data_IF_017898897397
#
_entry.id   IF_017898897397
#
_cell.length_a   1.000
_cell.length_b   1.000
_cell.length_c   1.000
_cell.angle_alpha   90.00
_cell.angle_beta   90.00
_cell.angle_gamma   90.00
#
_symmetry.space_group_name_H-M   'P 1'
#
loop_
_entity.id
_entity.type
_entity.pdbx_description
1 polymer ?
#
# COMPACT_ATOMS: atom_id res chain seq x y z
N UNK A 1 -12.56 13.72 -30.35
CA UNK A 1 -12.84 13.41 -29.34
C UNK A 1 -11.18 12.15 -28.59
N UNK A 2 -10.72 13.17 -27.92
CA UNK A 2 -9.22 12.73 -27.45
C UNK A 2 -9.62 12.48 -25.72
N UNK A 3 -9.39 13.80 -25.48
CA UNK A 3 -9.75 14.39 -24.03
C UNK A 3 -10.52 13.55 -22.86
N UNK A 4 -11.11 12.76 -22.97
CA UNK A 4 -11.84 12.04 -21.76
C UNK A 4 -10.77 10.67 -21.46
N UNK A 5 -10.30 10.36 -22.36
CA UNK A 5 -9.53 9.01 -22.07
C UNK A 5 -8.12 9.75 -20.68
N UNK A 6 -7.61 10.50 -21.26
CA UNK A 6 -5.89 10.97 -20.21
C UNK A 6 -6.79 11.84 -18.81
N UNK A 7 -7.95 12.57 -18.84
CA UNK A 7 -8.55 12.72 -17.74
C UNK A 7 -8.46 11.89 -17.14
N UNK A 8 -9.17 10.59 -17.35
CA UNK A 8 -9.68 8.94 -16.63
C UNK A 8 -8.44 8.52 -16.11
N UNK A 9 -7.35 8.57 -16.95
CA UNK A 9 -5.73 8.17 -16.43
C UNK A 9 -5.41 8.51 -15.37
N UNK A 10 -5.18 9.80 -16.00
CA UNK A 10 -5.17 10.94 -14.67
C UNK A 10 -5.18 11.10 -13.25
N UNK A 11 -6.60 11.00 -13.06
CA UNK A 11 -7.80 10.46 -11.89
C UNK A 11 -7.06 9.53 -10.97
N UNK A 12 -7.25 7.85 -11.70
CA UNK A 12 -6.67 6.51 -11.84
C UNK A 12 -5.48 6.83 -10.54
N UNK A 13 -4.72 7.56 -11.29
CA UNK A 13 -3.03 7.62 -10.78
C UNK A 13 -3.12 7.84 -9.92
N UNK A 14 -3.78 9.28 -9.58
CA UNK A 14 -3.76 10.55 -8.59
C UNK A 14 -4.49 9.78 -7.18
N UNK A 15 -5.83 8.89 -7.19
CA UNK A 15 -5.93 7.74 -6.46
C UNK A 15 -5.34 6.56 -5.94
N UNK A 16 -4.30 6.62 -6.71
CA UNK A 16 -3.43 5.43 -6.23
C UNK A 16 -2.24 6.01 -5.58
N UNK A 17 -2.07 6.91 -5.66
CA UNK A 17 -1.11 7.95 -4.67
C UNK A 17 -1.57 8.20 -3.74
N UNK A 18 -3.00 8.88 -3.40
CA UNK A 18 -3.36 9.16 -2.38
C UNK A 18 -3.84 7.66 -0.95
N UNK A 19 -3.75 6.87 -2.70
CA UNK A 19 -4.18 5.49 -0.73
C UNK A 19 -2.85 4.97 -0.76
N UNK A 20 -1.45 5.15 -1.41
CA UNK A 20 0.09 4.95 -1.27
C UNK A 20 0.22 5.67 -0.11
N UNK A 21 -0.29 6.93 0.26
CA UNK A 21 0.25 7.95 1.24
C UNK A 21 -0.37 8.77 1.81
N UNK A 22 -1.76 7.57 3.00
CA UNK A 22 -2.90 8.23 3.51
C UNK A 22 -2.79 7.83 5.14
N UNK A 23 -1.18 7.46 5.61
CA UNK A 23 -1.50 6.86 7.27
C UNK A 23 -1.37 7.86 7.80
N UNK A 24 -0.32 8.82 8.19
CA UNK A 24 -0.13 9.97 9.31
C UNK A 24 0.93 10.24 8.89
N UNK A 25 1.29 11.54 9.70
CA UNK A 25 2.07 12.44 9.32
C UNK A 25 3.54 11.92 9.25
N UNK A 26 4.24 10.99 10.20
CA UNK A 26 5.29 10.63 10.68
C UNK A 26 6.15 9.15 9.94
N UNK A 27 4.41 8.49 9.50
CA UNK A 27 4.68 7.08 8.28
C UNK A 27 3.42 7.74 7.52
N UNK A 28 3.96 8.52 6.48
CA UNK A 28 3.04 8.33 5.74
C UNK A 28 2.75 7.32 4.48
N UNK A 29 3.55 6.39 4.04
CA UNK A 29 3.49 5.57 2.86
C UNK A 29 2.36 4.60 3.78
N UNK A 30 1.64 4.22 3.01
CA UNK A 30 0.16 2.93 3.64
C UNK A 30 0.69 1.75 2.61
N UNK A 31 0.90 0.55 3.72
CA UNK A 31 1.73 -0.70 3.11
C UNK A 31 0.45 -1.83 3.52
N UNK A 32 0.44 -3.13 2.80
CA UNK A 32 -0.26 -4.19 3.17
C UNK A 32 0.62 -4.85 3.13
N UNK A 33 0.33 -5.65 4.41
CA UNK A 33 0.74 -7.36 4.98
C UNK A 33 0.28 -7.89 3.99
N UNK A 34 1.25 -8.80 3.51
CA UNK A 34 0.88 -10.21 2.87
C UNK A 34 1.08 -11.53 3.24
N UNK A 35 0.48 -12.29 4.23
CA UNK A 35 1.19 -13.44 4.22
C UNK A 35 1.48 -14.49 3.80
N UNK A 36 2.53 -15.06 2.69
CA UNK A 36 2.30 -16.08 1.58
C UNK A 36 2.72 -17.38 1.70
N UNK A 37 2.72 -18.38 1.35
CA UNK A 37 3.18 -19.63 1.31
C UNK A 37 4.81 -19.82 2.08
N UNK A 38 5.36 -18.62 1.99
CA UNK A 38 7.10 -18.72 2.04
C UNK A 38 7.10 -17.77 3.19
N UNK A 39 6.59 -16.72 3.33
CA UNK A 39 6.88 -15.87 4.31
C UNK A 39 6.22 -14.68 4.27
N UNK A 40 6.37 -13.61 5.17
CA UNK A 40 5.42 -12.28 5.16
C UNK A 40 6.31 -11.56 4.55
N UNK A 41 5.52 -10.83 2.81
CA UNK A 41 5.81 -9.53 2.68
C UNK A 41 5.29 -7.91 2.94
N UNK A 42 5.27 -7.50 2.37
CA UNK A 42 5.01 -6.02 2.31
C UNK A 42 5.02 -5.28 1.14
N UNK A 43 3.87 -4.48 0.68
CA UNK A 43 3.70 -3.94 -0.75
C UNK A 43 2.54 -2.53 -0.27
N UNK A 44 3.13 -1.82 -1.36
CA UNK A 44 2.40 -0.40 -1.03
C UNK A 44 0.89 -0.78 -1.36
N UNK A 45 -0.04 0.23 -0.85
CA UNK A 45 -1.47 -0.29 -0.65
C UNK A 45 -2.01 0.45 -1.88
N UNK A 46 -1.43 1.07 -2.77
CA UNK A 46 -1.86 1.59 -4.44
C UNK A 46 -2.39 0.47 -5.31
N UNK A 47 -2.35 -0.97 -5.15
CA UNK A 47 -3.35 -1.82 -5.96
C UNK A 47 -1.99 -1.94 -6.95
N UNK A 48 -0.91 -1.80 -7.28
CA UNK A 48 0.51 -1.80 -8.30
C UNK A 48 0.41 -3.26 -8.23
N UNK A 49 0.69 -4.35 -9.29
CA UNK A 49 0.86 -5.42 -9.13
C UNK A 49 2.66 -5.49 -8.96
N UNK A 50 3.15 -6.77 -7.86
CA UNK A 50 3.93 -7.23 -7.39
C UNK A 50 4.35 -8.34 -8.05
N UNK A 51 5.47 -8.96 -8.50
CA UNK A 51 6.28 -10.34 -8.55
C UNK A 51 7.13 -10.65 -7.59
N UNK A 52 6.20 -12.07 -7.27
CA UNK A 52 7.18 -12.69 -5.97
C UNK A 52 7.12 -13.65 -5.98
N UNK A 53 8.17 -14.65 -6.58
CA UNK A 53 8.18 -15.81 -7.56
C UNK A 53 7.78 -15.97 -8.70
N UNK A 54 6.63 -16.96 -8.37
CA UNK A 54 5.79 -17.41 -9.82
C UNK A 54 4.48 -16.79 -9.52
N UNK A 55 4.33 -15.86 -8.54
CA UNK A 55 2.58 -15.17 -8.69
C UNK A 55 3.03 -13.65 -8.77
N UNK A 56 1.67 -13.35 -9.70
CA UNK A 56 1.25 -12.23 -8.80
C UNK A 56 0.47 -12.07 -7.41
N UNK A 57 1.15 -10.87 -6.76
CA UNK A 57 0.41 -9.78 -5.81
C UNK A 57 -0.20 -8.71 -5.72
N UNK A 58 -1.45 -8.11 -5.63
CA UNK A 58 -2.06 -7.07 -5.45
C UNK A 58 -2.56 -6.51 -4.15
N UNK A 59 -2.42 -5.44 -3.38
CA UNK A 59 -3.10 -5.01 -2.51
C UNK A 59 -3.34 -3.89 -2.79
N UNK A 60 -4.33 -3.35 -2.47
CA UNK A 60 -4.67 -2.29 -2.25
C UNK A 60 -5.66 -1.37 -1.55
N UNK A 61 -6.10 -0.54 -1.12
CA UNK A 61 -6.98 0.45 -0.38
C UNK A 61 -6.79 0.14 1.21
N UNK A 62 -7.68 1.05 1.80
CA UNK A 62 -8.01 0.77 3.51
C UNK A 62 -8.12 -0.63 3.46
N UNK A 63 -8.57 -1.54 3.05
CA UNK A 63 -8.39 -2.82 3.32
C UNK A 63 -7.44 -3.59 2.79
N UNK A 64 -6.59 -3.39 1.98
CA UNK A 64 -6.03 -4.05 1.74
C UNK A 64 -6.33 -5.35 0.77
N UNK A 65 -7.23 -5.30 0.03
CA UNK A 65 -8.15 -6.26 -0.33
C UNK A 65 -6.99 -6.67 -1.59
N UNK A 66 -6.68 -7.53 -1.92
CA UNK A 66 -6.72 -8.66 -2.71
C UNK A 66 -5.86 -10.30 -2.86
N UNK A 67 -6.43 -11.51 -3.13
CA UNK A 67 -6.27 -12.92 -3.77
C UNK A 67 -5.48 -13.21 -2.52
N UNK A 68 -6.50 -14.17 -1.79
CA UNK A 68 -6.05 -15.23 -1.05
C UNK A 68 -5.58 -15.37 0.48
N UNK A 69 -5.05 -13.93 1.02
CA UNK A 69 -4.37 -14.24 2.54
C UNK A 69 -4.85 -12.77 3.17
N UNK A 70 -4.78 -13.06 4.51
CA UNK A 70 -4.86 -12.23 5.19
C UNK A 70 -3.90 -10.89 5.52
N UNK A 71 -4.37 -9.43 5.01
CA UNK A 71 -3.73 -8.65 4.55
C UNK A 71 -3.99 -7.71 5.61
N UNK A 72 -3.20 -7.36 6.24
CA UNK A 72 -3.33 -6.41 7.32
C UNK A 72 -3.06 -4.87 6.64
N UNK A 73 -3.48 -3.62 7.13
CA UNK A 73 -2.74 -2.40 6.65
C UNK A 73 -2.47 -1.65 8.03
N UNK A 74 -0.95 -1.35 7.48
CA UNK A 74 0.41 -1.39 8.26
C UNK A 74 0.91 0.24 7.48
N UNK A 75 2.00 1.01 8.14
CA UNK A 75 2.51 2.13 7.88
C UNK A 75 3.73 1.99 7.66
N UNK A 76 4.61 3.07 6.68
CA UNK A 76 5.77 3.06 6.61
C UNK A 76 6.34 4.17 6.61
N UNK A 77 7.43 4.87 7.21
CA UNK A 77 8.25 6.24 6.23
C UNK A 77 8.29 6.21 5.00
N UNK A 78 8.23 7.79 4.16
CA UNK A 78 7.97 7.89 3.26
C UNK A 78 9.20 7.14 2.22
N UNK A 79 8.46 6.36 0.96
CA UNK A 79 9.65 6.08 0.24
C UNK A 79 10.01 4.41 0.48
N UNK A 80 9.69 3.92 2.03
CA UNK A 80 10.12 2.60 2.31
C UNK A 80 9.87 2.01 0.93
N UNK A 81 8.93 1.57 0.23
CA UNK A 81 8.63 0.85 -0.66
C UNK A 81 8.36 1.47 -2.04
N UNK A 82 8.92 1.22 -3.11
CA UNK A 82 8.49 1.60 -4.41
C UNK A 82 7.69 0.98 -4.75
N UNK A 83 6.93 2.10 -6.25
CA UNK A 83 6.34 1.01 -6.93
C UNK A 83 6.50 -0.14 -7.17
N UNK A 84 5.25 -1.42 -7.21
CA UNK A 84 6.02 -2.59 -7.98
C UNK A 84 6.99 -3.73 -7.21
N UNK A 85 7.43 -2.94 -5.91
CA UNK A 85 8.54 -3.75 -4.92
C UNK A 85 7.67 -4.52 -3.65
N UNK A 86 8.21 -4.95 -3.74
CA UNK A 86 8.25 -5.67 -1.49
C UNK A 86 9.27 -5.53 -1.25
N UNK A 87 9.20 -5.44 0.39
CA UNK A 87 10.05 -5.46 1.49
C UNK A 87 9.62 -6.77 2.36
N UNK A 88 10.52 -7.35 2.91
CA UNK A 88 10.10 -8.58 3.96
C UNK A 88 10.14 -8.19 5.33
N UNK A 89 9.94 -8.99 6.40
CA UNK A 89 9.61 -8.78 7.67
C UNK A 89 10.84 -7.93 8.15
N UNK A 90 12.11 -8.39 7.94
CA UNK A 90 13.05 -8.09 8.41
C UNK A 90 13.78 -6.39 7.95
N UNK A 91 13.12 -6.19 6.59
CA UNK A 91 13.11 -4.58 6.29
C UNK A 91 12.14 -3.78 6.95
N UNK A 92 11.24 -4.41 7.18
CA UNK A 92 9.92 -3.13 7.32
C UNK A 92 10.54 -3.18 8.77
N UNK A 93 10.67 -3.85 9.61
CA UNK A 93 11.24 -3.59 11.07
C UNK A 93 12.49 -2.34 11.03
N UNK A 94 13.34 -2.57 10.10
CA UNK A 94 14.80 -1.80 9.85
C UNK A 94 14.71 -0.42 9.51
N UNK A 95 13.29 -0.22 8.97
CA UNK A 95 12.89 0.83 8.46
C UNK A 95 12.30 1.41 9.12
N UNK A 96 11.69 0.99 10.15
CA UNK A 96 11.03 1.74 11.32
C UNK A 96 9.30 1.87 10.52
N UNK A 97 8.78 0.88 10.31
CA UNK A 97 7.17 0.64 9.94
C UNK A 97 6.85 0.43 11.52
N UNK A 98 5.21 0.05 11.13
CA UNK A 98 4.65 -0.62 12.21
C UNK A 98 2.93 -0.06 12.51
N UNK A 99 2.11 -0.42 13.00
CA UNK A 99 0.83 -0.77 13.44
C UNK A 99 0.07 0.58 12.53
N UNK A 100 -0.91 0.46 12.17
CA UNK A 100 -1.51 1.64 11.19
C UNK A 100 -1.95 2.67 12.82
N UNK A 101 -1.46 4.10 12.56
CA UNK A 101 -1.94 5.05 13.40
C UNK A 101 -3.82 5.16 13.04
N UNK A 102 -4.28 5.00 14.18
CA UNK A 102 -5.43 4.65 13.75
C UNK A 102 -6.01 6.62 13.86
N UNK A 103 -6.30 6.96 12.65
CA UNK A 103 -6.61 8.49 12.61
C UNK A 103 -7.42 8.44 13.57
N UNK A 104 -7.09 9.72 14.82
CA UNK A 104 -8.26 10.16 15.23
C UNK A 104 -9.38 10.29 14.72
N UNK A 105 -10.62 10.57 15.41
CA UNK A 105 -11.90 10.33 14.50
C UNK A 105 -12.01 11.84 14.33
N UNK A 106 -11.98 12.18 13.04
CA UNK A 106 -12.60 13.50 11.76
C UNK A 106 -14.08 14.05 13.05
N UNK A 107 -13.61 14.75 13.42
CA UNK A 107 -14.94 15.73 14.35
C UNK A 107 -14.87 16.41 12.78
N UNK A 108 -16.24 15.95 12.25
CA UNK A 108 -16.84 16.69 11.22
C UNK A 108 -17.64 17.98 11.76
N UNK A 109 -16.96 19.27 11.18
CA UNK A 109 -17.50 20.33 11.85
C UNK A 109 -18.77 20.70 11.29
#
# INVERSE_FOLDING_TARGET
MKFLGSTLALLASINGLVTAYNCGSDRPQNVCQIATQHETIYVRADNLPIRWHNNYYRAGGKNCINVGTLSDRKCCPMHSIQPHQYITSGRYDSLGCGPLIKDPPRIHD
#
